data_IF_556026660014
#
_entry.id   IF_556026660014
#
_cell.length_a   1.000
_cell.length_b   1.000
_cell.length_c   1.000
_cell.angle_alpha   90.00
_cell.angle_beta   90.00
_cell.angle_gamma   90.00
#
_symmetry.space_group_name_H-M   'P 1'
#
loop_
_entity.id
_entity.type
_entity.pdbx_description
1 polymer ?
#
# COMPACT_ATOMS: atom_id res chain seq x y z
N UNK A 1 4.27 21.30 -12.60
CA UNK A 1 3.49 20.65 -13.52
C UNK A 1 3.36 19.36 -13.59
N UNK A 2 2.57 18.43 -12.65
CA UNK A 2 2.66 17.05 -12.28
C UNK A 2 1.94 16.48 -14.33
N UNK A 3 2.81 15.74 -14.48
CA UNK A 3 2.26 15.44 -15.66
C UNK A 3 1.00 14.11 -15.53
N UNK A 4 0.26 14.62 -16.61
CA UNK A 4 -1.16 12.87 -16.26
C UNK A 4 -0.95 12.08 -16.65
N UNK A 5 -1.08 10.86 -15.14
CA UNK A 5 -1.30 9.78 -15.39
C UNK A 5 -1.22 9.22 -16.43
N UNK A 6 -2.34 9.08 -17.45
CA UNK A 6 -2.27 8.86 -18.81
C UNK A 6 -0.93 9.03 -19.84
N UNK A 7 -0.08 9.95 -19.57
CA UNK A 7 0.85 10.27 -20.17
C UNK A 7 2.13 9.47 -19.50
N UNK A 8 2.24 8.96 -18.33
CA UNK A 8 2.84 8.19 -17.70
C UNK A 8 3.03 6.43 -18.35
N UNK A 9 1.43 6.73 -18.41
CA UNK A 9 1.14 4.99 -19.29
C UNK A 9 1.83 4.55 -20.47
N UNK A 10 1.21 6.14 -21.33
CA UNK A 10 1.91 6.38 -22.60
C UNK A 10 3.37 5.60 -22.67
N UNK A 11 4.33 6.02 -21.70
CA UNK A 11 5.72 5.85 -21.61
C UNK A 11 6.18 4.30 -21.55
N UNK A 12 5.30 3.76 -20.30
CA UNK A 12 6.36 3.02 -19.10
C UNK A 12 5.84 1.14 -19.75
N UNK A 13 5.12 1.21 -21.05
CA UNK A 13 5.43 -0.32 -21.54
C UNK A 13 3.71 0.00 -22.05
N UNK A 14 3.78 -1.88 -22.41
CA UNK A 14 2.51 -2.34 -23.35
C UNK A 14 1.50 -2.35 -21.72
N UNK A 15 0.15 -2.27 -22.70
CA UNK A 15 -0.97 -2.15 -21.84
C UNK A 15 -1.32 -3.77 -21.27
N UNK A 16 -1.23 -4.26 -19.89
CA UNK A 16 -1.78 -5.43 -19.17
C UNK A 16 -3.25 -5.72 -19.16
N UNK A 17 -3.29 -6.23 -20.39
CA UNK A 17 -5.06 -6.80 -20.08
C UNK A 17 -6.11 -7.06 -19.35
N UNK A 18 -4.93 -7.60 -18.37
CA UNK A 18 -5.80 -8.27 -17.17
C UNK A 18 -5.89 -6.90 -15.87
N UNK A 19 -4.50 -5.84 -15.90
CA UNK A 19 -5.03 -4.93 -15.27
C UNK A 19 -5.71 -3.72 -15.68
N UNK A 20 -5.89 -3.84 -17.21
CA UNK A 20 -6.59 -2.78 -18.05
C UNK A 20 -8.39 -3.48 -17.50
N UNK A 21 -8.42 -4.84 -17.24
CA UNK A 21 -9.65 -5.41 -16.94
C UNK A 21 -10.10 -5.17 -15.55
N UNK A 22 -9.25 -5.33 -14.79
CA UNK A 22 -9.27 -4.82 -13.08
C UNK A 22 -9.87 -3.13 -12.96
N UNK A 23 -9.02 -2.52 -13.93
CA UNK A 23 -9.97 -1.06 -13.88
C UNK A 23 -11.20 -0.67 -14.55
N UNK A 24 -11.76 -1.74 -15.36
CA UNK A 24 -12.48 -1.51 -16.18
C UNK A 24 -14.06 -1.62 -15.42
N UNK A 25 -13.77 -3.21 -14.58
CA UNK A 25 -14.76 -3.77 -13.49
C UNK A 25 -15.01 -2.60 -12.41
N UNK A 26 -13.59 -2.58 -11.88
CA UNK A 26 -13.98 -1.45 -11.16
C UNK A 26 -14.32 -0.28 -11.33
N UNK A 27 -14.09 0.28 -12.55
CA UNK A 27 -14.93 1.66 -13.00
C UNK A 27 -16.19 1.53 -13.24
N UNK A 28 -16.18 0.58 -14.38
CA UNK A 28 -17.43 0.65 -15.47
C UNK A 28 -18.65 -0.43 -14.55
N UNK A 29 -18.25 -1.30 -14.62
CA UNK A 29 -19.24 -2.62 -14.04
C UNK A 29 -19.84 -1.83 -12.04
N UNK A 30 -18.85 -2.09 -11.42
CA UNK A 30 -19.17 -1.73 -9.82
C UNK A 30 -19.61 -0.45 -9.61
N UNK A 31 -18.97 0.80 -10.81
CA UNK A 31 -19.19 1.97 -10.26
C UNK A 31 -18.34 2.58 -9.24
N UNK A 32 -17.35 2.01 -8.79
CA UNK A 32 -16.51 2.47 -7.78
C UNK A 32 -15.97 3.61 -8.01
N UNK A 33 -15.98 4.65 -6.93
CA UNK A 33 -14.86 5.65 -7.02
C UNK A 33 -13.25 4.87 -7.48
N UNK A 34 -12.21 5.98 -8.43
CA UNK A 34 -11.17 5.99 -8.49
C UNK A 34 -10.53 5.98 -7.05
N UNK A 35 -10.65 4.74 -6.20
CA UNK A 35 -10.19 4.52 -4.86
C UNK A 35 -8.72 3.53 -4.82
N UNK A 36 -8.45 2.77 -6.27
CA UNK A 36 -7.46 2.27 -6.31
C UNK A 36 -6.04 3.08 -6.42
N UNK A 37 -5.01 2.54 -6.08
CA UNK A 37 -3.15 2.95 -6.27
C UNK A 37 -3.53 3.51 -7.71
N UNK A 38 -2.97 4.94 -8.25
CA UNK A 38 -2.33 5.03 -9.78
C UNK A 38 -1.25 4.11 -10.43
N UNK A 39 -1.07 4.30 -11.54
CA UNK A 39 -0.61 3.44 -12.37
C UNK A 39 1.14 3.26 -11.98
N UNK A 40 1.20 4.82 -11.67
CA UNK A 40 2.62 5.37 -10.87
C UNK A 40 2.93 4.32 -10.12
N UNK A 41 2.03 4.94 -8.58
CA UNK A 41 2.14 4.12 -7.28
C UNK A 41 2.42 2.43 -7.34
N UNK A 42 1.42 2.18 -8.23
CA UNK A 42 1.64 0.62 -8.19
C UNK A 42 2.92 0.09 -9.20
N UNK A 43 3.40 0.98 -10.24
CA UNK A 43 4.96 0.46 -10.44
C UNK A 43 6.10 1.04 -9.42
N UNK A 44 5.79 1.82 -8.73
CA UNK A 44 7.05 2.32 -7.61
C UNK A 44 6.71 1.09 -6.50
N UNK A 45 5.34 0.22 -6.47
CA UNK A 45 5.25 -1.11 -5.32
C UNK A 45 6.01 -2.27 -5.81
N UNK A 46 6.23 -2.20 -7.55
CA UNK A 46 6.05 -3.13 -8.24
C UNK A 46 7.56 -3.22 -8.26
N UNK A 47 8.81 -2.09 -8.42
CA UNK A 47 10.14 -1.66 -8.09
C UNK A 47 10.44 -1.80 -7.10
N UNK A 48 10.45 -1.09 -5.42
CA UNK A 48 10.04 -1.69 -4.26
C UNK A 48 10.50 -3.23 -3.86
N UNK A 49 9.32 -3.56 -4.16
CA UNK A 49 9.15 -5.23 -4.44
C UNK A 49 10.74 -6.29 -4.78
N UNK A 50 10.97 -5.88 -5.76
CA UNK A 50 11.95 -6.02 -6.90
C UNK A 50 13.45 -5.74 -6.12
N UNK A 51 13.71 -4.61 -5.80
CA UNK A 51 14.78 -4.26 -5.25
C UNK A 51 14.80 -4.88 -3.26
N UNK A 52 13.31 -4.89 -3.11
CA UNK A 52 14.03 -4.83 -1.43
C UNK A 52 13.97 -6.46 -0.95
N UNK A 53 13.31 -7.57 -2.10
CA UNK A 53 13.41 -8.70 -2.47
C UNK A 53 12.58 -9.42 -1.07
N UNK A 54 11.76 -8.70 -0.65
CA UNK A 54 10.53 -9.69 0.41
C UNK A 54 10.67 -10.77 0.48
N UNK A 55 10.29 -11.86 1.62
CA UNK A 55 9.74 -12.92 1.81
C UNK A 55 8.22 -13.11 2.17
N UNK A 56 7.93 -11.90 2.75
CA UNK A 56 6.76 -11.53 3.32
C UNK A 56 6.13 -10.24 3.45
N UNK A 57 5.06 -10.04 2.22
CA UNK A 57 4.52 -8.90 2.26
C UNK A 57 3.13 -9.43 2.80
N UNK A 58 2.92 -8.07 3.69
CA UNK A 58 1.67 -8.02 4.20
C UNK A 58 0.81 -7.12 3.34
N UNK A 59 -0.59 -6.85 2.32
CA UNK A 59 -1.32 -5.79 2.27
C UNK A 59 -2.33 -5.34 3.09
N UNK A 60 -3.05 -3.93 3.28
CA UNK A 60 -4.12 -3.85 3.67
C UNK A 60 -4.94 -3.39 2.72
N UNK A 61 -6.04 -4.06 2.18
CA UNK A 61 -7.08 -3.44 1.07
C UNK A 61 -6.35 -3.94 0.07
N UNK A 62 -7.08 -4.88 -0.76
CA UNK A 62 -6.62 -5.73 -2.07
C UNK A 62 -7.62 -4.72 -2.94
N UNK A 63 -9.12 -4.51 -2.81
CA UNK A 63 -10.04 -4.26 -3.72
C UNK A 63 -10.27 -5.34 -5.03
N UNK A 64 -9.75 -5.53 -6.60
CA UNK A 64 -9.61 -6.73 -7.30
C UNK A 64 -8.24 -7.00 -7.17
N UNK A 65 -7.36 -6.54 -7.05
CA UNK A 65 -5.89 -7.01 -6.67
C UNK A 65 -5.36 -6.66 -7.81
N UNK A 66 -5.59 -5.01 -7.52
CA UNK A 66 -4.35 -4.09 -8.96
C UNK A 66 -2.99 -4.14 -7.96
N UNK A 67 -2.57 -3.39 -6.84
CA UNK A 67 -1.64 -3.56 -6.61
C UNK A 67 -1.39 -4.54 -6.02
N UNK A 68 -1.62 -5.94 -5.57
CA UNK A 68 -1.29 -7.15 -5.04
C UNK A 68 -0.34 -7.90 -6.55
N UNK A 69 -0.83 -7.67 -7.76
CA UNK A 69 -0.59 -7.80 -8.70
C UNK A 69 0.94 -7.67 -9.39
N UNK A 70 1.19 -6.43 -9.18
CA UNK A 70 1.96 -5.35 -8.91
C UNK A 70 3.24 -6.06 -7.98
N UNK A 71 2.69 -5.89 -6.80
CA UNK A 71 3.67 -6.56 -5.43
C UNK A 71 3.90 -7.91 -6.18
N UNK A 72 3.43 -8.49 -6.18
CA UNK A 72 3.18 -10.32 -6.40
C UNK A 72 4.71 -10.13 -7.77
N UNK A 73 4.20 -9.58 -8.65
CA UNK A 73 5.04 -10.11 -10.14
C UNK A 73 6.97 -9.60 -9.58
N UNK A 74 6.56 -8.41 -8.71
CA UNK A 74 8.13 -8.18 -7.86
C UNK A 74 8.73 -8.96 -6.99
N UNK A 75 8.24 -10.03 -6.15
CA UNK A 75 8.30 -11.23 -5.42
C UNK A 75 9.50 -11.97 -5.98
N UNK A 76 10.72 -12.43 -4.99
CA UNK A 76 11.55 -13.20 -5.27
C UNK A 76 10.91 -14.40 -5.30
N UNK A 77 11.75 -15.99 -5.85
CA UNK A 77 10.44 -17.27 -5.61
C UNK A 77 10.31 -17.90 -4.45
N UNK A 78 11.23 -17.44 -3.19
CA UNK A 78 10.69 -17.74 -1.75
C UNK A 78 9.67 -16.41 -1.44
N UNK A 79 9.33 -15.20 -2.16
CA UNK A 79 8.03 -14.47 -1.41
C UNK A 79 6.82 -14.72 -1.66
N UNK A 80 6.18 -14.59 -0.52
CA UNK A 80 4.76 -14.29 -0.53
C UNK A 80 3.86 -13.13 -0.24
N UNK A 81 2.87 -12.74 -0.52
CA UNK A 81 2.45 -11.40 -0.14
C UNK A 81 0.64 -12.50 0.39
N UNK A 82 0.37 -11.57 1.97
CA UNK A 82 -1.07 -12.15 2.25
C UNK A 82 -1.51 -10.52 2.20
N UNK A 83 -2.56 -10.76 1.55
CA UNK A 83 -3.76 -9.31 1.25
C UNK A 83 -5.26 -9.65 2.12
N UNK A 84 -5.35 -8.40 2.45
CA UNK A 84 -6.62 -8.35 3.41
C UNK A 84 -7.24 -7.62 3.24
N UNK A 85 -8.31 -8.00 2.56
CA UNK A 85 -10.16 -7.98 2.27
C UNK A 85 -11.04 -8.01 3.06
N UNK A 86 -11.76 -6.72 3.42
CA UNK A 86 -12.95 -6.64 4.19
C UNK A 86 -14.38 -7.41 3.53
N UNK A 87 -14.41 -6.88 2.46
CA UNK A 87 -15.59 -7.54 1.24
C UNK A 87 -15.24 -8.78 0.84
N UNK A 88 -16.64 -9.68 0.61
CA UNK A 88 -16.41 -10.76 -0.02
C UNK A 88 -16.57 -10.74 -1.29
N UNK A 89 -17.20 -9.92 -1.96
CA UNK A 89 -17.11 -9.47 -3.42
C UNK A 89 -16.07 -9.41 -4.09
N UNK A 90 -15.15 -8.16 -3.54
CA UNK A 90 -14.10 -8.04 -3.49
C UNK A 90 -12.72 -8.97 -3.78
N UNK A 91 -12.47 -9.55 -2.61
CA UNK A 91 -11.75 -10.61 -2.21
C UNK A 91 -11.84 -11.74 -3.15
N UNK A 92 -13.08 -12.15 -3.70
CA UNK A 92 -13.59 -12.98 -4.77
C UNK A 92 -12.50 -12.90 -5.82
N UNK A 93 -13.40 -11.43 -6.35
CA UNK A 93 -12.92 -10.94 -7.81
C UNK A 93 -11.58 -10.93 -7.50
N UNK A 94 -10.70 -10.57 -6.40
CA UNK A 94 -9.24 -10.74 -6.24
C UNK A 94 -8.48 -11.35 -6.58
N UNK A 95 -9.49 -12.54 -6.27
CA UNK A 95 -8.49 -14.12 -6.45
C UNK A 95 -9.00 -14.31 -7.52
N UNK A 96 -9.53 -14.42 -8.36
CA UNK A 96 -9.71 -14.57 -9.85
C UNK A 96 -9.00 -13.88 -11.09
N UNK A 97 -8.50 -12.67 -10.51
CA UNK A 97 -7.84 -12.03 -11.23
C UNK A 97 -6.06 -12.20 -11.04
N UNK A 98 -6.18 -12.45 -9.82
CA UNK A 98 -4.86 -13.26 -9.24
C UNK A 98 -3.97 -14.13 -10.29
N UNK A 99 -4.96 -15.30 -10.42
CA UNK A 99 -5.39 -16.23 -10.30
C UNK A 99 -5.08 -16.36 -12.51
N UNK A 100 -5.57 -15.55 -13.34
CA UNK A 100 -5.63 -14.81 -14.48
C UNK A 100 -4.13 -14.23 -14.26
N UNK A 101 -3.92 -13.45 -14.08
CA UNK A 101 -2.55 -13.00 -13.82
C UNK A 101 -1.10 -13.62 -13.54
N UNK A 102 -1.54 -15.32 -13.18
CA UNK A 102 -0.72 -16.19 -13.04
C UNK A 102 0.06 -15.99 -11.55
N UNK A 103 -0.31 -15.51 -10.63
CA UNK A 103 0.43 -14.61 -9.43
C UNK A 103 -0.04 -15.79 -7.95
N UNK A 104 -1.09 -16.61 -8.42
CA UNK A 104 -2.07 -17.02 -7.42
C UNK A 104 -1.79 -17.32 -6.33
N UNK A 105 -0.64 -18.62 -6.94
CA UNK A 105 0.68 -19.53 -6.17
C UNK A 105 0.84 -18.58 -5.12
N UNK A 106 1.23 -17.41 -4.83
CA UNK A 106 1.82 -16.67 -4.07
C UNK A 106 1.12 -15.52 -3.51
N UNK A 107 0.13 -15.90 -3.97
CA UNK A 107 -0.81 -14.64 -2.61
C UNK A 107 -1.85 -15.02 -2.04
N UNK A 108 -1.76 -14.97 -1.04
CA UNK A 108 -3.27 -15.32 0.04
C UNK A 108 -3.90 -14.46 0.15
N UNK A 109 -5.05 -14.51 -0.62
CA UNK A 109 -6.45 -12.98 -0.46
C UNK A 109 -6.75 -13.56 0.69
N UNK A 110 -6.86 -13.14 1.87
CA UNK A 110 -7.26 -13.20 3.24
C UNK A 110 -8.48 -12.45 3.38
N UNK A 111 -10.16 -12.87 3.25
CA UNK A 111 -11.56 -12.04 3.77
C UNK A 111 -11.53 -11.95 5.37
N UNK A 112 -10.94 -10.86 5.66
CA UNK A 112 -11.21 -10.36 7.03
C UNK A 112 -11.03 -9.25 7.56
N UNK A 113 -11.37 -8.49 8.72
CA UNK A 113 -11.21 -7.22 9.37
C UNK A 113 -10.19 -7.38 9.13
N UNK A 114 -8.97 -6.33 8.76
CA UNK A 114 -7.46 -6.28 8.42
C UNK A 114 -7.24 -5.78 10.22
N UNK A 115 -7.65 -4.76 11.03
CA UNK A 115 -7.47 -5.25 12.21
C UNK A 115 -7.26 -6.34 13.14
N UNK A 116 -8.33 -7.20 12.64
CA UNK A 116 -8.09 -8.71 13.63
C UNK A 116 -7.19 -9.27 13.13
N UNK A 117 -7.11 -9.04 11.83
CA UNK A 117 -6.18 -10.14 11.54
C UNK A 117 -4.83 -10.33 11.68
N UNK A 118 -4.65 -8.57 11.39
CA UNK A 118 -2.79 -8.01 12.24
C UNK A 118 -2.62 -9.19 13.26
N UNK A 119 -3.55 -8.97 14.38
CA UNK A 119 -3.59 -9.10 15.56
C UNK A 119 -2.78 -10.64 15.61
N UNK A 120 -3.17 -11.44 14.97
CA UNK A 120 -2.57 -13.11 14.68
C UNK A 120 -1.53 -13.36 14.05
N UNK A 121 -0.86 -12.38 13.66
CA UNK A 121 0.71 -12.22 12.93
C UNK A 121 1.69 -12.23 14.17
N UNK A 122 2.77 -12.82 13.93
CA UNK A 122 4.04 -12.65 14.82
C UNK A 122 4.69 -11.82 14.78
N UNK A 123 4.76 -10.84 15.56
CA UNK A 123 6.16 -9.71 15.69
C UNK A 123 7.48 -9.77 14.42
N UNK A 124 7.64 -8.90 14.15
CA UNK A 124 9.52 -8.94 13.13
C UNK A 124 9.45 -9.91 12.63
N UNK A 125 8.01 -10.47 12.05
CA UNK A 125 7.98 -11.40 10.71
C UNK A 125 7.57 -11.13 9.53
N UNK A 126 7.55 -10.23 9.81
CA UNK A 126 6.86 -9.10 8.06
C UNK A 126 8.34 -8.48 7.29
N UNK A 127 8.79 -8.70 5.88
CA UNK A 127 9.97 -7.71 5.69
C UNK A 127 8.99 -6.26 5.06
N UNK A 128 8.11 -6.52 3.95
CA UNK A 128 7.19 -5.33 3.80
C UNK A 128 5.48 -5.18 4.05
N UNK A 129 5.06 -3.91 4.34
CA UNK A 129 3.74 -3.66 4.88
C UNK A 129 3.33 -2.73 3.77
N UNK A 130 1.92 -2.61 2.58
CA UNK A 130 1.22 -1.68 2.49
C UNK A 130 0.17 -1.57 3.22
N UNK A 131 -0.34 -0.16 2.57
CA UNK A 131 -1.33 0.10 3.62
C UNK A 131 -2.37 1.07 2.43
N UNK A 132 -3.46 0.63 2.02
CA UNK A 132 -4.48 1.78 1.63
C UNK A 132 -5.61 1.09 1.44
N UNK A 133 -6.26 1.32 2.61
CA UNK A 133 -7.72 1.10 2.94
C UNK A 133 -8.33 2.38 3.89
N UNK A 134 -9.26 1.92 4.86
CA UNK A 134 -9.76 2.92 5.28
C UNK A 134 -8.73 3.63 5.96
N UNK A 135 -8.86 5.19 5.72
CA UNK A 135 -8.17 6.07 6.13
C UNK A 135 -7.74 6.58 7.07
N UNK A 136 -9.80 6.33 8.08
CA UNK A 136 -9.65 6.67 9.64
C UNK A 136 -9.04 5.72 10.47
N UNK A 137 -8.79 4.52 10.06
CA UNK A 137 -7.96 3.79 10.80
C UNK A 137 -6.68 3.11 10.18
N UNK A 138 -5.94 4.42 9.61
CA UNK A 138 -4.40 4.32 9.30
C UNK A 138 -3.43 4.64 10.37
N UNK A 139 -3.58 5.36 11.35
CA UNK A 139 -2.75 5.52 13.12
C UNK A 139 -2.88 3.75 13.41
N UNK A 140 -4.14 3.29 13.70
CA UNK A 140 -4.27 1.70 14.17
C UNK A 140 -3.58 0.77 13.59
N UNK A 141 -3.19 1.00 11.81
CA UNK A 141 -2.76 -0.10 10.85
C UNK A 141 -1.33 0.42 11.43
N UNK A 142 -0.89 1.50 11.49
CA UNK A 142 0.79 2.00 12.10
C UNK A 142 0.96 1.29 13.67
N UNK A 143 -0.04 1.55 14.46
CA UNK A 143 0.07 0.44 15.90
C UNK A 143 0.34 -0.81 15.48
N UNK A 144 -0.02 -1.67 14.97
CA UNK A 144 -0.18 -3.02 14.70
C UNK A 144 0.85 -3.29 13.51
N UNK A 145 1.17 -3.21 12.62
CA UNK A 145 1.88 -3.07 11.61
C UNK A 145 3.67 -2.88 11.74
N UNK A 146 3.95 -1.79 12.64
CA UNK A 146 5.29 -1.22 13.19
C UNK A 146 5.98 -2.62 13.96
N UNK A 147 5.45 -3.06 14.86
CA UNK A 147 5.62 -4.24 15.70
C UNK A 147 6.03 -5.68 14.82
N UNK A 148 5.04 -5.75 13.59
CA UNK A 148 5.14 -6.89 12.73
C UNK A 148 6.53 -6.69 12.35
N UNK A 149 6.73 -5.38 11.32
CA UNK A 149 7.71 -5.09 10.45
C UNK A 149 9.14 -5.73 11.13
N UNK A 150 9.63 -6.60 10.70
CA UNK A 150 11.31 -6.59 11.12
C UNK A 150 12.40 -5.01 10.73
N UNK A 151 13.23 -5.11 11.59
CA UNK A 151 14.08 -4.67 11.21
C UNK A 151 14.42 -4.96 9.90
N UNK A 152 14.76 -3.83 9.24
CA UNK A 152 15.73 -3.35 7.38
C UNK A 152 13.72 -3.52 6.99
N UNK A 153 12.73 -3.87 7.05
CA UNK A 153 11.57 -3.55 6.57
C UNK A 153 10.94 -2.49 5.79
N UNK A 154 9.86 -2.84 4.79
CA UNK A 154 9.89 -1.50 4.35
C UNK A 154 7.99 -1.16 5.27
N UNK A 155 7.36 -0.31 5.46
CA UNK A 155 6.64 0.84 5.47
C UNK A 155 5.57 1.29 4.62
N UNK A 156 4.85 1.12 3.91
CA UNK A 156 4.18 1.82 2.35
C UNK A 156 3.22 2.13 2.72
N UNK A 157 2.45 3.36 2.81
CA UNK A 157 1.12 4.02 2.65
C UNK A 157 0.92 4.71 1.83
N UNK A 158 -0.40 4.49 1.02
CA UNK A 158 -0.76 5.17 -0.14
C UNK A 158 -1.93 6.53 0.33
N UNK A 159 -2.34 7.30 -0.48
CA UNK A 159 -3.11 8.36 -0.05
C UNK A 159 -3.15 9.15 0.81
N UNK A 160 -1.71 9.05 1.25
CA UNK A 160 -1.27 9.97 2.51
C UNK A 160 -1.01 11.82 2.33
N UNK A 161 -1.29 12.26 1.04
CA UNK A 161 -1.21 13.63 0.08
C UNK A 161 -2.30 13.50 -0.82
N UNK A 162 -3.06 13.48 -0.03
CA UNK A 162 -4.73 14.07 -1.59
C UNK A 162 -4.71 14.73 -2.29
N UNK A 163 -5.37 14.80 -3.68
CA UNK A 163 -4.63 15.76 -4.72
C UNK A 163 -3.20 15.84 -4.91
N UNK A 164 -2.40 15.68 -3.98
CA UNK A 164 -0.94 15.37 -4.30
C UNK A 164 -0.22 16.22 -3.73
N UNK A 165 -1.14 17.36 -2.96
CA UNK A 165 -0.48 18.13 -2.27
C UNK A 165 0.02 17.90 -0.92
N UNK A 166 1.28 18.18 -0.89
CA UNK A 166 2.33 18.15 -0.22
C UNK A 166 2.20 19.23 1.21
N UNK A 167 2.05 20.32 1.05
CA UNK A 167 2.38 21.66 1.82
C UNK A 167 1.66 21.51 3.25
N UNK A 168 0.70 20.40 3.51
CA UNK A 168 -0.07 20.32 4.51
C UNK A 168 -0.78 21.24 5.41
N UNK A 169 -1.07 22.07 4.27
CA UNK A 169 -1.86 23.48 4.65
C UNK A 169 -3.58 23.21 4.23
N UNK A 170 -3.99 23.14 5.53
CA UNK A 170 -5.64 22.85 5.21
C UNK A 170 -5.63 24.07 5.01
N UNK A 171 -7.02 24.32 4.07
CA UNK A 171 -7.69 25.68 3.50
C UNK A 171 -7.93 26.34 4.68
N UNK A 172 -8.03 27.74 5.42
CA UNK A 172 -7.87 28.58 6.19
C UNK A 172 -9.71 29.17 6.66
N UNK A 173 -10.13 28.17 7.78
CA UNK A 173 -11.21 28.28 8.30
C UNK A 173 -12.10 26.77 8.02
N UNK A 174 -11.58 26.16 8.06
CA UNK A 174 -12.11 24.50 7.12
C UNK A 174 -11.66 23.70 7.97
N UNK A 175 -12.45 22.79 9.01
CA UNK A 175 -11.83 22.24 9.86
C UNK A 175 -12.15 20.53 8.86
N UNK A 176 -10.49 20.28 9.44
CA UNK A 176 -10.39 19.00 8.21
C UNK A 176 -11.40 17.95 8.66
N UNK A 177 -11.75 16.76 7.77
CA UNK A 177 -12.88 16.00 8.42
C UNK A 177 -12.03 14.61 9.14
N UNK A 178 -12.45 13.49 9.51
CA UNK A 178 -11.78 12.39 9.99
C UNK A 178 -10.87 11.62 9.56
N UNK A 179 -10.60 11.76 7.90
CA UNK A 179 -9.72 11.34 7.28
C UNK A 179 -9.07 11.55 6.96
N UNK A 180 -8.64 13.46 6.72
CA UNK A 180 -7.77 14.02 6.85
C UNK A 180 -7.38 14.02 8.34
N UNK A 181 -7.64 14.11 9.21
CA UNK A 181 -7.34 14.10 11.03
C UNK A 181 -6.54 12.73 11.02
N UNK A 182 -7.10 11.66 10.66
CA UNK A 182 -6.92 10.21 11.17
C UNK A 182 -5.03 10.09 9.85
N UNK A 183 -4.69 10.82 8.59
CA UNK A 183 -3.62 10.51 7.74
C UNK A 183 -3.16 11.47 8.34
N UNK A 184 -3.07 12.69 8.71
CA UNK A 184 -2.44 13.77 9.50
C UNK A 184 -1.39 13.14 10.69
N UNK A 185 -2.47 12.46 11.60
CA UNK A 185 -1.91 12.10 12.93
C UNK A 185 -1.04 10.70 12.14
N UNK A 186 -1.72 9.94 10.99
CA UNK A 186 -0.19 9.20 10.69
C UNK A 186 0.94 9.43 10.18
N UNK A 187 1.13 10.57 9.52
CA UNK A 187 2.04 10.86 8.83
C UNK A 187 3.10 11.89 10.04
N UNK A 188 2.25 12.44 10.73
CA UNK A 188 2.87 12.73 12.08
C UNK A 188 3.55 11.84 13.04
N UNK A 189 3.00 10.61 13.21
CA UNK A 189 3.54 9.75 13.77
C UNK A 189 4.96 8.81 13.41
N UNK A 190 5.10 8.82 11.77
CA UNK A 190 5.98 8.23 11.01
C UNK A 190 7.38 9.26 11.00
N UNK A 191 6.83 10.67 10.64
CA UNK A 191 7.54 11.48 10.70
C UNK A 191 8.73 11.42 12.30
N UNK A 192 7.69 11.77 13.08
CA UNK A 192 8.29 11.91 14.42
C UNK A 192 9.51 10.14 14.74
N UNK A 193 9.39 9.73 14.11
CA UNK A 193 9.72 8.36 14.79
C UNK A 193 11.30 8.41 14.17
N UNK A 194 11.82 7.62 15.55
CA UNK A 194 13.35 7.90 15.28
C UNK A 194 13.62 6.32 14.66
N UNK A 195 12.86 5.51 14.68
CA UNK A 195 12.92 4.18 13.82
C UNK A 195 12.62 3.65 12.50
N UNK A 196 11.88 5.13 11.78
CA UNK A 196 11.63 5.34 10.41
C UNK A 196 12.30 6.16 9.90
N UNK A 197 12.87 6.10 8.75
CA UNK A 197 13.73 6.51 7.79
C UNK A 197 12.50 6.64 6.06
N UNK A 198 12.01 8.04 6.23
CA UNK A 198 10.69 7.75 5.68
C UNK A 198 11.45 9.26 4.72
N UNK A 199 10.35 8.98 3.38
CA UNK A 199 10.21 10.04 2.03
C UNK A 199 8.83 9.89 1.39
N UNK A 200 8.32 10.92 0.91
CA UNK A 200 7.26 10.97 0.14
C UNK A 200 7.65 10.59 -1.17
N UNK A 201 6.82 9.80 -2.09
CA UNK A 201 6.93 9.33 -3.38
C UNK A 201 5.91 10.08 -4.09
N UNK A 202 6.16 10.62 -5.45
CA UNK A 202 4.47 11.58 -6.03
C UNK A 202 4.20 10.83 -6.53
N UNK A 203 2.70 9.98 -6.63
CA UNK A 203 1.91 9.38 -7.19
C UNK A 203 0.37 10.63 -7.26
N UNK A 204 -0.55 10.06 -7.71
CA UNK A 204 -1.98 11.03 -7.47
C UNK A 204 -2.10 11.39 -6.52
N UNK A 205 -1.94 10.35 -5.23
CA UNK A 205 -2.78 10.78 -3.89
C UNK A 205 -1.45 10.57 -2.91
N UNK A 206 -0.30 10.55 -2.95
CA UNK A 206 1.35 10.82 -2.61
C UNK A 206 1.44 9.25 -1.71
N UNK A 207 2.63 8.63 -1.93
CA UNK A 207 3.14 7.40 -1.46
C UNK A 207 4.16 8.12 -0.07
N UNK A 208 3.71 7.32 0.98
CA UNK A 208 5.07 7.77 2.17
C UNK A 208 5.37 6.57 2.28
N UNK A 209 6.45 6.40 1.78
CA UNK A 209 7.66 5.10 1.71
C UNK A 209 8.37 5.45 3.28
N UNK A 210 8.75 4.11 3.93
CA UNK A 210 9.58 4.24 4.82
C UNK A 210 10.31 2.48 5.42
N UNK A 211 11.64 3.22 5.71
CA UNK A 211 12.32 2.45 5.89
C UNK A 211 12.57 2.07 7.54
N UNK A 212 12.43 0.57 8.28
CA UNK A 212 12.46 0.52 9.76
C UNK A 212 13.91 -0.03 9.71
N UNK A 213 13.98 1.23 10.60
CA UNK A 213 15.51 0.73 11.42
C UNK A 213 15.76 -0.52 12.58
N UNK A 214 16.96 -0.91 12.45
CA UNK A 214 16.85 -1.76 13.62
C UNK A 214 17.52 -0.99 15.31
N UNK A 215 16.95 -1.89 16.32
CA UNK A 215 17.77 -1.35 17.58
C UNK A 215 19.00 -0.10 17.52
N UNK A 216 19.07 0.85 18.19
CA UNK A 216 20.41 1.60 17.92
C UNK A 216 20.70 0.70 19.02
N UNK A 217 22.03 0.30 18.84
CA UNK A 217 22.95 -0.11 19.94
C UNK A 217 23.49 1.48 20.27
N UNK A 218 23.23 1.30 22.20
CA UNK A 218 23.53 2.65 23.26
C UNK A 218 24.71 3.13 22.78
N UNK A 219 25.51 2.30 22.43
CA UNK A 219 26.68 2.82 21.92
C UNK A 219 27.47 3.73 20.88
N UNK A 220 26.12 4.12 20.71
CA UNK A 220 26.75 5.86 19.06
C UNK A 220 25.80 6.67 19.30
N UNK A 221 25.10 7.04 20.68
CA UNK A 221 24.50 8.15 20.74
C UNK A 221 25.47 9.28 21.60
#
# INVERSE_FOLDING_TARGET
MTRSPAYVRSLLGPRDEILDGILRDALLEKKLPSIQIDDNGARILHLLTLLHRPRLVVEIGTLFGYSAIHIARGLPPDGHLVTIESDADNAQNARAYLDEAGVGDRVEVVHADAVTHLTTLRPESVDMVFIDADKKAYPQYLKLCFPLLRSGGLLIADDVAPGGDFSGESEPGVDPDRETKAIATYVSAVARSNRLHSAFVGSAHGLLVSYKDGPRDAQNA
#
